data_IF_499910411714
#
_entry.id   IF_499910411714
#
_cell.length_a   1.000
_cell.length_b   1.000
_cell.length_c   1.000
_cell.angle_alpha   90.00
_cell.angle_beta   90.00
_cell.angle_gamma   90.00
#
_symmetry.space_group_name_H-M   'P 1'
#
loop_
_entity.id
_entity.type
_entity.pdbx_description
1 polymer ?
#
# COMPACT_ATOMS: atom_id res chain seq x y z
N UNK A 1 14.72 -25.03 2.36
CA UNK A 1 14.29 -25.22 0.54
C UNK A 1 13.01 -25.57 0.77
N UNK A 2 12.85 -24.90 -0.06
CA UNK A 2 11.30 -25.46 -0.27
C UNK A 2 11.03 -25.99 -2.03
N UNK A 3 10.75 -27.54 -1.30
CA UNK A 3 10.55 -28.76 -2.92
C UNK A 3 9.64 -28.04 -3.93
N UNK A 4 9.21 -28.99 -5.14
CA UNK A 4 9.16 -28.13 -5.85
C UNK A 4 7.18 -28.76 -5.86
N UNK A 5 6.78 -29.27 -4.35
CA UNK A 5 5.41 -29.27 -4.13
C UNK A 5 5.28 -28.64 -2.96
N UNK A 6 6.06 -27.77 -2.38
CA UNK A 6 5.63 -26.37 -2.17
C UNK A 6 6.01 -27.30 -0.35
N UNK A 7 6.33 -27.90 -0.09
CA UNK A 7 6.72 -28.61 1.31
C UNK A 7 8.18 -27.75 1.38
N UNK A 8 8.37 -27.31 2.87
CA UNK A 8 9.29 -26.42 3.26
C UNK A 8 10.40 -27.79 3.70
N UNK A 9 11.53 -28.01 3.59
CA UNK A 9 12.31 -28.72 3.48
C UNK A 9 13.42 -27.81 4.56
N UNK A 10 13.95 -28.13 5.57
CA UNK A 10 14.72 -27.31 6.56
C UNK A 10 15.63 -26.26 6.15
N UNK A 11 14.99 -25.25 6.16
CA UNK A 11 15.36 -23.71 5.73
C UNK A 11 16.05 -23.10 7.43
N UNK A 12 16.91 -22.39 7.55
CA UNK A 12 17.09 -21.51 8.73
C UNK A 12 15.66 -21.48 9.45
N UNK A 13 15.32 -21.33 10.31
CA UNK A 13 13.90 -21.18 11.62
C UNK A 13 13.74 -19.64 11.19
N UNK A 14 14.40 -18.24 10.72
CA UNK A 14 14.05 -17.72 10.72
C UNK A 14 13.00 -17.35 9.53
N UNK A 15 13.50 -18.02 8.34
CA UNK A 15 12.31 -17.92 7.06
C UNK A 15 11.77 -18.96 7.08
N UNK A 16 11.47 -19.90 7.79
CA UNK A 16 10.12 -20.81 8.56
C UNK A 16 9.32 -20.47 8.88
N UNK A 17 9.33 -19.19 10.13
CA UNK A 17 8.81 -18.83 11.10
C UNK A 17 8.12 -17.29 10.58
N UNK A 18 9.05 -16.54 9.45
CA UNK A 18 8.41 -15.64 8.46
C UNK A 18 7.06 -16.70 7.95
N UNK A 19 7.40 -17.31 6.78
CA UNK A 19 6.24 -17.75 6.25
C UNK A 19 5.13 -18.77 6.64
N UNK A 20 5.52 -19.22 7.75
CA UNK A 20 4.21 -19.37 8.66
C UNK A 20 3.44 -18.37 9.55
N UNK A 21 3.90 -17.09 9.33
CA UNK A 21 3.33 -15.51 10.02
C UNK A 21 2.71 -15.12 8.65
N UNK A 22 2.75 -15.74 7.74
CA UNK A 22 1.94 -15.35 6.34
C UNK A 22 1.13 -15.95 5.99
N UNK A 23 -0.12 -15.51 6.24
CA UNK A 23 -1.78 -15.42 6.29
C UNK A 23 -1.73 -15.98 4.83
N UNK A 24 -2.14 -16.77 4.05
CA UNK A 24 -2.33 -17.39 2.63
C UNK A 24 -3.21 -16.55 1.64
N UNK A 25 -3.92 -15.94 2.10
CA UNK A 25 -4.73 -14.56 1.42
C UNK A 25 -3.64 -13.45 0.89
N UNK A 26 -2.84 -12.85 1.33
CA UNK A 26 -1.79 -12.02 1.52
C UNK A 26 -1.24 -11.55 0.75
N UNK A 27 -0.91 -12.69 0.14
CA UNK A 27 0.14 -12.24 -0.96
C UNK A 27 0.15 -12.66 -2.24
N UNK A 28 -0.80 -13.23 -2.93
CA UNK A 28 -1.39 -13.63 -4.33
C UNK A 28 -0.43 -12.27 -5.28
N UNK A 29 -0.18 -11.23 -4.64
CA UNK A 29 0.51 -10.38 -5.77
C UNK A 29 1.88 -9.92 -5.05
N UNK A 30 2.68 -10.17 -4.08
CA UNK A 30 3.88 -9.57 -3.30
C UNK A 30 4.66 -10.19 -3.89
N UNK A 31 4.84 -10.71 -4.79
CA UNK A 31 6.10 -11.74 -5.88
C UNK A 31 7.31 -10.69 -5.61
N UNK A 32 8.41 -10.62 -4.64
CA UNK A 32 9.84 -10.27 -5.05
C UNK A 32 9.57 -8.64 -4.92
N UNK A 33 9.18 -8.13 -4.02
CA UNK A 33 8.60 -6.60 -3.31
C UNK A 33 9.25 -6.48 -2.07
N UNK A 34 9.27 -7.45 -1.23
CA UNK A 34 9.97 -7.19 0.05
C UNK A 34 11.44 -7.89 0.02
N UNK A 35 11.96 -6.74 0.80
CA UNK A 35 13.55 -6.72 0.52
C UNK A 35 14.37 -7.63 1.40
N UNK A 36 15.33 -8.26 1.89
CA UNK A 36 15.59 -9.71 1.86
C UNK A 36 16.23 -9.31 3.64
N UNK A 37 16.69 -7.88 4.43
CA UNK A 37 16.80 -7.66 5.43
C UNK A 37 15.30 -7.49 6.07
N UNK A 38 14.65 -7.56 5.46
CA UNK A 38 13.13 -7.66 6.34
C UNK A 38 12.70 -9.22 6.69
N UNK A 39 13.44 -10.22 5.68
CA UNK A 39 13.18 -11.43 6.15
C UNK A 39 13.88 -12.29 7.65
N UNK A 40 14.97 -11.46 7.91
CA UNK A 40 16.09 -11.58 8.50
C UNK A 40 14.84 -12.00 10.45
N UNK A 41 15.66 -12.55 11.18
CA UNK A 41 15.00 -12.86 12.34
C UNK A 41 14.81 -12.10 13.38
N UNK A 42 15.32 -10.71 13.03
CA UNK A 42 14.56 -9.28 14.01
C UNK A 42 13.52 -8.61 12.99
N UNK A 43 13.42 -8.58 11.72
CA UNK A 43 12.38 -8.16 11.14
C UNK A 43 12.53 -6.90 10.98
N UNK A 44 13.84 -6.10 10.71
CA UNK A 44 14.06 -4.99 11.12
C UNK A 44 13.24 -4.14 10.55
N UNK A 45 12.94 -2.83 10.99
CA UNK A 45 12.02 -2.24 10.55
C UNK A 45 11.70 -1.41 9.27
N UNK A 46 10.79 -1.22 8.79
CA UNK A 46 10.79 -0.51 7.08
C UNK A 46 11.83 0.49 6.58
N UNK A 47 12.34 0.48 5.75
CA UNK A 47 13.40 1.64 5.60
C UNK A 47 13.27 2.52 4.36
N UNK A 48 14.16 3.34 3.88
CA UNK A 48 14.02 4.14 2.64
C UNK A 48 14.70 3.04 1.56
N UNK A 49 15.51 2.38 2.04
CA UNK A 49 16.13 1.29 1.69
C UNK A 49 15.89 0.37 0.90
N UNK A 50 14.79 -0.27 2.16
CA UNK A 50 13.71 -1.32 1.64
C UNK A 50 12.65 -0.83 0.87
N UNK A 51 12.08 0.75 0.52
CA UNK A 51 11.69 1.20 0.02
C UNK A 51 12.35 1.41 -1.79
N UNK A 52 13.41 1.21 -1.84
CA UNK A 52 13.94 1.64 -2.98
C UNK A 52 14.48 0.43 -3.09
N UNK A 53 14.24 -1.05 -2.90
CA UNK A 53 14.35 -2.44 -3.31
C UNK A 53 12.98 -2.56 -3.93
N UNK A 54 11.86 -2.44 -3.28
CA UNK A 54 10.56 -2.65 -3.72
C UNK A 54 10.55 -1.99 -4.83
N UNK A 55 10.97 -0.35 -4.83
CA UNK A 55 10.86 0.42 -6.15
C UNK A 55 11.32 -0.29 -7.26
N UNK A 56 12.43 -1.18 -7.29
CA UNK A 56 13.06 -1.73 -8.60
C UNK A 56 12.18 -2.74 -8.72
N UNK A 57 11.47 -3.21 -8.00
CA UNK A 57 9.81 -4.43 -8.52
C UNK A 57 8.88 -3.72 -9.05
N UNK A 58 8.62 -2.72 -9.20
CA UNK A 58 7.73 -1.69 -9.45
C UNK A 58 8.07 -1.47 -10.64
N UNK A 59 9.39 -0.96 -11.38
CA UNK A 59 9.83 -0.56 -12.16
C UNK A 59 9.74 -1.35 -12.95
N UNK A 60 10.11 -2.67 -12.79
CA UNK A 60 10.06 -4.54 -13.44
C UNK A 60 8.99 -4.88 -13.97
N UNK A 61 7.94 -4.53 -12.79
CA UNK A 61 6.29 -4.92 -13.36
C UNK A 61 5.55 -4.20 -14.25
N UNK A 62 5.73 -2.65 -13.93
CA UNK A 62 5.60 -1.62 -14.85
C UNK A 62 6.25 -2.18 -16.46
N UNK A 63 7.15 -2.07 -16.51
CA UNK A 63 7.87 -2.25 -17.92
C UNK A 63 7.84 -3.63 -18.49
N UNK A 64 7.95 -4.97 -17.99
CA UNK A 64 7.52 -6.13 -18.63
C UNK A 64 6.14 -6.35 -18.18
N UNK A 65 4.93 -6.01 -17.61
CA UNK A 65 4.00 -6.09 -17.60
C UNK A 65 3.95 -7.27 -16.44
N UNK A 66 4.54 -7.96 -15.59
CA UNK A 66 5.25 -8.82 -14.92
C UNK A 66 5.67 -9.00 -13.67
N UNK A 67 4.86 -8.95 -12.42
CA UNK A 67 5.65 -9.16 -11.29
C UNK A 67 7.37 -9.86 -11.18
N UNK A 68 7.92 -9.43 -10.54
CA UNK A 68 9.34 -10.00 -10.30
C UNK A 68 9.56 -11.13 -9.82
N UNK A 69 8.58 -12.30 -9.93
CA UNK A 69 8.75 -13.40 -9.88
C UNK A 69 7.87 -14.63 -9.95
N UNK A 70 6.71 -13.95 -11.08
CA UNK A 70 5.53 -14.10 -11.51
C UNK A 70 5.58 -15.57 -11.50
N UNK A 71 6.25 -16.54 -12.20
CA UNK A 71 6.44 -17.52 -12.26
C UNK A 71 6.99 -18.79 -11.29
N UNK A 72 7.04 -18.07 -9.92
CA UNK A 72 7.02 -18.67 -8.80
C UNK A 72 5.84 -18.50 -7.89
N UNK A 73 5.72 -20.04 -6.86
CA UNK A 73 5.35 -19.43 -5.67
C UNK A 73 5.74 -18.36 -4.66
N UNK A 74 5.11 -17.54 -3.69
CA UNK A 74 5.17 -16.88 -3.07
C UNK A 74 6.27 -17.19 -2.07
N UNK A 75 6.51 -18.47 -1.64
CA UNK A 75 7.28 -19.16 -0.75
C UNK A 75 8.40 -19.14 -1.54
N UNK A 76 8.67 -19.89 -2.24
CA UNK A 76 9.78 -19.93 -3.58
C UNK A 76 10.01 -18.30 -3.75
N UNK A 77 9.56 -17.58 -4.13
CA UNK A 77 9.56 -16.05 -4.30
C UNK A 77 10.36 -16.06 -3.48
N UNK A 78 9.62 -15.33 -1.95
CA UNK A 78 10.96 -15.44 -0.87
C UNK A 78 12.01 -15.76 -0.13
N UNK A 79 12.38 -17.20 -0.83
CA UNK A 79 13.27 -18.20 -0.50
C UNK A 79 14.61 -17.43 -2.10
N UNK A 80 14.17 -16.99 -2.66
CA UNK A 80 15.11 -16.42 -3.80
C UNK A 80 15.57 -15.40 -3.37
N UNK A 81 14.52 -14.21 -2.73
CA UNK A 81 15.38 -12.98 -1.84
C UNK A 81 16.03 -13.05 -1.18
N UNK A 82 15.84 -14.15 -0.01
CA UNK A 82 16.57 -14.53 1.02
C UNK A 82 17.76 -14.88 0.77
N UNK A 83 17.99 -15.76 -0.15
CA UNK A 83 19.21 -15.75 -0.89
C UNK A 83 20.14 -14.93 -1.61
N UNK A 84 20.00 -14.05 -1.58
CA UNK A 84 20.36 -12.52 -2.36
C UNK A 84 20.37 -12.77 -3.82
N UNK A 85 19.22 -13.64 -4.52
CA UNK A 85 18.74 -14.04 -5.85
C UNK A 85 17.68 -12.97 -6.31
N UNK A 86 17.69 -12.07 -7.79
CA UNK A 86 17.22 -11.63 -7.59
C UNK A 86 16.25 -11.72 -9.26
N UNK A 87 15.19 -10.75 -9.88
CA UNK A 87 14.48 -11.64 -10.87
C UNK A 87 15.36 -11.56 -12.38
N UNK A 88 15.45 -12.87 -12.99
CA UNK A 88 16.22 -13.19 -14.53
C UNK A 88 15.57 -12.42 -15.26
N UNK A 89 16.82 -11.61 -16.15
CA UNK A 89 15.75 -10.79 -16.83
C UNK A 89 15.37 -11.81 -18.31
N UNK A 90 15.81 -12.98 -18.68
CA UNK A 90 14.58 -13.87 -19.53
C UNK A 90 13.44 -14.68 -19.09
N UNK A 91 13.32 -13.75 -17.93
CA UNK A 91 11.65 -14.10 -16.78
C UNK A 91 10.63 -12.73 -17.73
N UNK A 92 11.55 -11.45 -18.04
CA UNK A 92 11.43 -10.43 -18.52
C UNK A 92 11.53 -9.68 -20.03
N UNK A 93 11.28 -10.61 -20.70
CA UNK A 93 12.47 -10.28 -22.16
C UNK A 93 11.52 -8.84 -22.89
N UNK A 94 10.41 -8.70 -22.09
CA UNK A 94 9.96 -7.18 -22.81
C UNK A 94 10.93 -6.40 -22.40
N UNK A 95 12.31 -6.23 -21.60
CA UNK A 95 12.85 -5.78 -20.86
C UNK A 95 14.11 -5.81 -21.70
N UNK A 96 14.58 -5.26 -22.22
CA UNK A 96 16.26 -5.55 -23.10
C UNK A 96 17.18 -5.30 -21.79
N UNK A 97 18.44 -6.17 -21.81
CA UNK A 97 19.08 -6.65 -20.82
C UNK A 97 20.40 -5.56 -20.85
N UNK A 98 20.79 -4.79 -22.13
CA UNK A 98 21.47 -3.50 -21.83
C UNK A 98 20.70 -2.08 -21.77
N UNK A 99 19.23 -2.50 -21.39
CA UNK A 99 18.63 -0.85 -21.09
C UNK A 99 19.35 -0.43 -20.03
N UNK A 100 19.30 0.75 -20.00
CA UNK A 100 19.69 1.91 -18.78
C UNK A 100 19.31 1.05 -17.11
N UNK A 101 17.65 0.63 -17.69
CA UNK A 101 16.68 0.66 -16.76
C UNK A 101 17.22 -0.10 -15.98
N UNK A 102 17.38 -1.89 -16.45
CA UNK A 102 18.04 -3.18 -16.10
C UNK A 102 18.93 -2.60 -15.65
N UNK A 103 20.05 -1.92 -15.67
CA UNK A 103 20.90 -1.58 -14.55
C UNK A 103 21.08 -1.04 -13.72
N UNK A 104 20.18 -0.23 -13.39
CA UNK A 104 19.35 0.60 -12.56
C UNK A 104 18.47 -0.34 -11.58
N UNK A 105 17.48 -1.31 -11.89
CA UNK A 105 16.93 -2.03 -11.18
C UNK A 105 17.83 -2.88 -10.22
N UNK A 106 18.76 -3.58 -10.83
CA UNK A 106 19.72 -4.31 -10.52
C UNK A 106 20.43 -3.61 -9.33
N UNK A 107 20.62 -2.43 -9.17
CA UNK A 107 20.84 -1.62 -8.07
C UNK A 107 20.23 -1.44 -6.92
N UNK A 108 19.14 -1.11 -7.25
CA UNK A 108 17.93 -1.36 -6.20
C UNK A 108 17.96 -2.31 -5.41
N UNK A 109 18.44 -3.74 -5.97
CA UNK A 109 17.93 -5.15 -5.38
C UNK A 109 19.45 -5.32 -4.61
N UNK A 110 20.73 -4.74 -4.52
CA UNK A 110 21.82 -4.94 -3.77
C UNK A 110 21.07 -5.36 -2.51
N UNK A 111 21.75 -6.35 -2.38
CA UNK A 111 21.41 -7.28 -0.81
C UNK A 111 21.77 -6.43 0.51
N UNK A 112 22.91 -5.67 0.43
CA UNK A 112 23.09 -4.97 1.64
C UNK A 112 22.56 -3.73 0.87
N UNK A 113 21.72 -3.50 2.28
CA UNK A 113 20.70 -1.89 2.02
C UNK A 113 21.26 -0.85 1.50
N UNK A 114 22.72 -0.46 2.45
CA UNK A 114 23.30 0.68 2.26
C UNK A 114 24.33 0.91 0.65
N UNK A 115 24.26 -0.05 -0.36
CA UNK A 115 24.52 -0.38 -1.58
C UNK A 115 23.76 0.17 -2.85
N UNK A 116 22.63 0.23 -2.09
CA UNK A 116 21.09 0.38 -2.85
C UNK A 116 21.19 2.71 -3.07
N UNK A 117 21.22 2.52 -4.06
CA UNK A 117 20.50 3.97 -4.70
C UNK A 117 19.75 4.70 -3.99
N UNK A 118 19.94 6.07 -3.13
CA UNK A 118 18.97 6.54 -3.14
C UNK A 118 17.54 7.27 -4.10
N UNK A 119 17.13 7.27 -3.57
CA UNK A 119 15.32 7.67 -4.54
C UNK A 119 15.55 8.91 -5.41
N UNK A 120 16.55 9.80 -4.67
CA UNK A 120 16.91 10.59 -5.63
C UNK A 120 17.70 10.52 -6.84
N UNK A 121 18.80 9.54 -6.70
CA UNK A 121 19.85 9.18 -7.99
C UNK A 121 18.31 8.52 -8.64
N UNK A 122 17.37 7.19 -8.22
CA UNK A 122 16.66 6.71 -9.32
C UNK A 122 16.20 7.76 -9.88
N UNK A 123 15.25 8.46 -9.28
CA UNK A 123 14.12 9.19 -10.04
C UNK A 123 15.05 10.00 -11.03
N UNK A 124 16.39 11.02 -10.89
CA UNK A 124 17.26 11.80 -11.75
C UNK A 124 17.45 10.43 -12.80
N UNK A 125 17.95 9.24 -13.05
CA UNK A 125 18.27 8.34 -13.74
C UNK A 125 17.05 8.45 -14.76
N UNK A 126 15.89 7.89 -14.38
CA UNK A 126 14.36 8.02 -15.19
C UNK A 126 13.95 8.65 -15.82
N UNK A 127 14.49 10.59 -15.16
CA UNK A 127 13.89 11.35 -16.02
C UNK A 127 15.05 11.65 -17.25
N UNK A 128 16.33 11.58 -17.03
CA UNK A 128 17.64 11.59 -18.18
C UNK A 128 16.47 10.43 -19.18
N UNK A 129 16.58 9.38 -18.61
CA UNK A 129 15.95 8.34 -19.53
C UNK A 129 14.92 9.10 -21.05
N UNK A 130 13.51 9.24 -19.94
CA UNK A 130 12.64 10.50 -20.33
C UNK A 130 12.64 11.24 -21.51
N UNK A 131 14.17 12.04 -21.12
CA UNK A 131 14.80 13.34 -21.84
C UNK A 131 15.04 13.01 -22.89
N UNK A 132 16.01 11.64 -22.91
CA UNK A 132 16.74 11.30 -24.32
C UNK A 132 15.42 10.69 -25.13
N UNK A 133 14.43 10.25 -24.12
CA UNK A 133 13.00 9.43 -25.13
C UNK A 133 12.24 10.78 -26.22
N UNK A 134 12.15 11.84 -25.24
CA UNK A 134 11.21 12.70 -25.23
C UNK A 134 11.79 14.15 -25.80
N UNK A 135 13.11 13.81 -26.70
CA UNK A 135 13.56 14.95 -27.69
C UNK A 135 12.81 15.29 -29.14
N UNK A 136 11.64 14.29 -28.78
CA UNK A 136 10.49 14.97 -30.46
C UNK A 136 9.07 14.94 -29.67
N UNK A 137 8.96 15.52 -28.31
CA UNK A 137 8.04 16.66 -28.50
C UNK A 137 7.67 16.56 -26.81
N UNK A 138 7.01 18.38 -26.56
CA UNK A 138 5.87 18.51 -25.24
C UNK A 138 5.93 18.47 -24.72
N UNK A 139 5.67 20.02 -23.76
CA UNK A 139 6.07 20.73 -22.04
C UNK A 139 5.12 20.21 -21.04
N UNK A 140 6.03 19.98 -20.02
CA UNK A 140 4.59 20.20 -18.58
C UNK A 140 3.78 21.22 -18.71
N UNK A 141 2.14 21.17 -18.39
CA UNK A 141 1.74 22.44 -17.61
C UNK A 141 1.96 21.30 -15.87
N UNK A 142 1.82 23.24 -15.49
CA UNK A 142 1.97 23.13 -13.91
C UNK A 142 0.32 23.22 -13.92
N UNK A 143 0.40 22.19 -12.52
CA UNK A 143 -0.69 22.31 -11.62
C UNK A 143 -0.47 22.61 -10.15
N UNK A 144 -1.46 23.52 -9.72
CA UNK A 144 -1.13 24.21 -8.27
C UNK A 144 -2.26 23.36 -7.60
N UNK A 145 -1.72 22.50 -6.58
CA UNK A 145 -3.13 22.58 -5.44
C UNK A 145 -3.25 23.91 -4.59
N UNK A 146 -4.80 24.09 -4.76
CA UNK A 146 -5.62 24.96 -3.85
C UNK A 146 -5.77 24.29 -2.51
N UNK A 147 -4.55 25.04 -1.00
CA UNK A 147 -4.35 24.93 0.21
C UNK A 147 -5.93 25.17 0.94
N UNK A 148 -6.96 24.69 1.27
CA UNK A 148 -7.27 24.65 2.57
C UNK A 148 -8.50 23.77 3.08
N UNK A 149 -8.18 22.99 3.58
CA UNK A 149 -9.05 22.09 4.08
C UNK A 149 -8.98 22.02 5.73
N UNK A 150 -10.02 22.87 6.27
CA UNK A 150 -9.69 22.77 7.72
C UNK A 150 -10.47 21.81 8.51
N UNK A 151 -9.88 20.49 8.76
CA UNK A 151 -10.01 19.65 9.44
C UNK A 151 -10.40 17.87 9.74
N UNK A 152 -9.13 17.45 10.59
CA UNK A 152 -8.79 15.66 10.53
C UNK A 152 -9.62 15.00 10.44
N UNK A 153 -10.55 15.32 11.45
CA UNK A 153 -12.04 14.83 11.18
C UNK A 153 -13.50 15.05 10.66
N UNK A 154 -13.27 14.15 9.41
CA UNK A 154 -14.26 14.86 8.46
C UNK A 154 -15.67 14.85 8.94
N UNK A 155 -16.27 16.23 8.82
CA UNK A 155 -17.51 16.71 8.73
C UNK A 155 -18.39 16.18 7.46
N UNK A 156 -19.38 16.18 8.15
CA UNK A 156 -20.88 16.33 7.22
C UNK A 156 -21.33 14.68 6.52
N UNK A 157 -21.63 14.60 5.48
CA UNK A 157 -22.26 13.21 5.45
C UNK A 157 -21.21 12.47 4.12
N UNK A 158 -21.27 11.01 5.33
CA UNK A 158 -20.10 10.32 4.47
C UNK A 158 -21.37 9.12 3.47
N UNK A 159 -21.22 9.25 1.88
CA UNK A 159 -22.38 7.73 1.68
C UNK A 159 -21.80 7.02 1.04
N UNK A 160 -21.33 5.32 1.54
CA UNK A 160 -20.61 4.50 0.82
C UNK A 160 -21.41 3.80 -0.58
N UNK A 161 -21.21 3.08 -1.59
CA UNK A 161 -22.11 3.45 -2.20
C UNK A 161 -21.92 1.74 -3.00
N UNK A 162 -20.68 1.42 -3.08
CA UNK A 162 -20.20 0.16 -3.90
C UNK A 162 -18.99 -0.10 -3.05
N UNK A 163 -18.57 -1.70 -2.75
CA UNK A 163 -17.43 -1.99 -2.59
C UNK A 163 -16.57 -2.19 -3.54
N UNK A 164 -15.04 -1.40 -3.70
CA UNK A 164 -14.29 -1.31 -5.04
C UNK A 164 -13.80 -2.47 -4.69
N UNK A 165 -12.98 -2.65 -3.71
CA UNK A 165 -11.84 -3.50 -3.47
C UNK A 165 -12.29 -4.34 -1.85
N UNK A 166 -12.36 -5.69 -1.74
CA UNK A 166 -12.01 -5.88 -0.32
C UNK A 166 -10.60 -6.62 -0.51
N UNK A 167 -9.77 -5.95 1.00
CA UNK A 167 -8.57 -6.08 1.43
C UNK A 167 -8.35 -6.53 2.51
N UNK A 168 -7.18 -7.08 2.59
CA UNK A 168 -6.95 -8.14 3.94
C UNK A 168 -7.00 -7.13 4.83
N UNK A 169 -6.54 -5.72 5.45
CA UNK A 169 -7.07 -5.28 6.55
C UNK A 169 -8.02 -3.94 6.65
N UNK A 170 -8.35 -4.08 5.01
CA UNK A 170 -9.22 -2.79 5.00
C UNK A 170 -10.18 -2.96 3.77
N UNK A 171 -11.52 -2.76 4.04
CA UNK A 171 -12.34 -2.69 2.76
C UNK A 171 -12.21 -1.49 2.33
N UNK A 172 -12.13 -0.97 0.29
CA UNK A 172 -12.13 0.10 0.14
C UNK A 172 -13.40 0.07 -0.26
N UNK A 173 -14.40 1.59 -0.37
CA UNK A 173 -15.22 1.95 -0.85
C UNK A 173 -15.46 3.15 -1.81
N UNK A 174 -16.26 2.75 -3.09
CA UNK A 174 -16.34 4.22 -3.64
C UNK A 174 -17.26 4.67 -2.86
N UNK A 175 -17.36 5.89 -2.82
CA UNK A 175 -18.16 6.57 -1.85
C UNK A 175 -18.45 7.99 -2.19
N UNK A 176 -19.94 8.72 -1.73
CA UNK A 176 -19.50 10.26 -1.69
C UNK A 176 -19.68 10.87 -0.25
N UNK A 177 -18.82 11.97 -0.29
CA UNK A 177 -18.71 12.81 0.67
C UNK A 177 -19.10 14.23 0.68
N UNK A 178 -20.21 14.73 1.43
CA UNK A 178 -20.68 15.96 1.28
C UNK A 178 -20.51 16.86 2.35
N UNK A 179 -19.19 17.64 1.91
CA UNK A 179 -18.98 18.82 3.30
C UNK A 179 -19.56 19.59 3.69
N UNK A 180 -19.93 20.07 4.89
CA UNK A 180 -20.64 21.02 5.33
C UNK A 180 -20.58 22.48 4.21
N UNK A 181 -21.48 22.87 3.78
CA UNK A 181 -21.59 23.92 2.76
C UNK A 181 -20.96 24.09 1.30
N UNK A 182 -19.92 22.56 1.05
CA UNK A 182 -20.13 22.31 0.14
C UNK A 182 -20.31 21.76 -0.95
N UNK A 183 -20.08 21.55 -2.08
CA UNK A 183 -20.92 20.09 -3.60
C UNK A 183 -20.21 19.00 -2.60
N UNK A 184 -20.85 17.80 -3.40
CA UNK A 184 -20.18 16.78 -2.80
C UNK A 184 -19.11 16.28 -3.51
N UNK A 185 -18.35 15.33 -3.31
CA UNK A 185 -17.03 15.12 -3.80
C UNK A 185 -17.14 13.52 -3.87
N UNK A 186 -16.76 12.62 -4.72
CA UNK A 186 -16.53 11.57 -5.35
C UNK A 186 -15.15 11.17 -4.49
N UNK A 187 -15.58 10.41 -3.79
CA UNK A 187 -14.48 9.94 -2.21
C UNK A 187 -14.50 8.04 -2.67
N UNK A 188 -13.35 8.11 -2.42
CA UNK A 188 -12.41 6.44 -1.83
C UNK A 188 -12.63 6.17 -0.14
N UNK A 189 -13.47 5.51 0.42
CA UNK A 189 -13.47 5.12 1.70
C UNK A 189 -12.98 3.61 2.05
N UNK A 190 -11.68 4.25 2.84
CA UNK A 190 -11.18 2.76 3.60
C UNK A 190 -11.46 2.39 4.87
N UNK A 191 -11.83 1.34 4.78
CA UNK A 191 -12.91 1.49 6.13
C UNK A 191 -11.89 0.15 6.66
N UNK A 192 -11.05 0.54 8.11
CA UNK A 192 -9.86 -0.48 8.67
C UNK A 192 -10.67 -1.64 9.31
N UNK A 193 -10.34 -1.94 9.02
CA UNK A 193 -10.38 -3.98 9.89
C UNK A 193 -9.75 -3.87 11.14
N UNK A 194 -10.64 -3.46 11.99
CA UNK A 194 -10.18 -3.52 13.42
C UNK A 194 -9.79 -5.40 14.11
N UNK A 195 -9.19 -5.66 14.25
CA UNK A 195 -9.54 -6.85 15.17
C UNK A 195 -10.01 -6.70 16.44
N UNK A 196 -10.79 -6.45 16.60
CA UNK A 196 -11.17 -6.60 18.53
C UNK A 196 -10.85 -8.17 19.02
N UNK A 197 -10.23 -7.53 20.02
CA UNK A 197 -9.83 -9.20 20.73
C UNK A 197 -11.20 -9.57 21.50
N UNK A 198 -11.56 -10.76 22.12
CA UNK A 198 -11.75 -11.38 23.18
C UNK A 198 -10.97 -11.14 24.67
N UNK A 199 -10.85 -9.86 25.41
CA UNK A 199 -10.11 -9.50 26.31
C UNK A 199 -10.80 -8.98 27.58
N UNK A 200 -10.29 -8.89 28.87
CA UNK A 200 -10.69 -8.55 29.61
C UNK A 200 -11.45 -6.43 29.87
N UNK A 201 -10.58 -6.24 28.69
CA UNK A 201 -10.76 -4.81 28.13
C UNK A 201 -12.01 -4.73 27.77
N UNK A 202 -13.04 -3.62 27.95
CA UNK A 202 -13.70 -3.18 27.44
C UNK A 202 -13.89 -2.96 26.10
N UNK A 203 -15.25 -3.04 24.75
CA UNK A 203 -14.74 -2.82 23.91
C UNK A 203 -14.30 -0.91 23.82
N UNK A 204 -14.83 -0.22 24.51
CA UNK A 204 -14.52 1.47 24.51
C UNK A 204 -13.12 1.60 24.99
N UNK A 205 -12.44 0.69 25.41
CA UNK A 205 -11.08 1.18 25.92
C UNK A 205 -10.28 0.73 24.37
N UNK A 206 -10.35 -0.78 24.09
CA UNK A 206 -10.20 -1.31 22.91
C UNK A 206 -10.16 0.01 21.33
N UNK A 207 -11.71 0.62 21.40
CA UNK A 207 -11.77 1.57 20.34
C UNK A 207 -11.09 2.85 20.33
N UNK A 208 -11.10 3.34 21.82
CA UNK A 208 -9.94 4.77 21.93
C UNK A 208 -8.69 4.79 22.44
N UNK A 209 -8.13 3.17 22.14
CA UNK A 209 -6.12 3.35 21.83
C UNK A 209 -6.34 3.02 20.06
N UNK A 210 -7.17 2.32 19.48
CA UNK A 210 -6.93 2.32 18.25
C UNK A 210 -7.32 3.82 17.95
N UNK A 211 -8.20 4.34 18.02
CA UNK A 211 -8.46 5.86 17.62
C UNK A 211 -7.32 6.74 18.06
N UNK A 212 -6.90 6.71 18.80
CA UNK A 212 -5.38 7.31 19.40
C UNK A 212 -4.55 7.19 18.85
N UNK A 213 -4.15 5.63 17.94
CA UNK A 213 -3.16 5.77 17.38
C UNK A 213 -2.93 5.98 15.71
N UNK A 214 -4.66 5.91 15.51
CA UNK A 214 -4.68 6.31 14.03
C UNK A 214 -5.07 8.10 13.77
N UNK A 215 -5.16 8.46 14.89
CA UNK A 215 -4.96 10.08 15.30
C UNK A 215 -3.49 10.27 14.54
N UNK A 216 -2.95 10.04 15.45
CA UNK A 216 -1.17 10.35 15.79
C UNK A 216 -1.11 10.01 14.17
N UNK A 217 -0.70 9.08 13.75
CA UNK A 217 -0.71 8.58 12.34
C UNK A 217 -1.00 9.02 11.32
N UNK A 218 -2.25 9.61 11.12
CA UNK A 218 -2.95 10.08 10.10
C UNK A 218 -2.37 11.86 10.35
N UNK A 219 -2.20 12.11 11.33
CA UNK A 219 -1.56 13.50 11.61
C UNK A 219 0.08 14.00 10.53
N UNK A 220 0.64 12.85 10.21
CA UNK A 220 1.95 12.68 9.05
C UNK A 220 0.74 12.75 8.13
N UNK A 221 0.04 12.18 7.76
CA UNK A 221 -0.29 11.83 6.35
C UNK A 221 -1.19 13.75 5.95
N UNK A 222 -1.83 14.30 6.74
CA UNK A 222 -2.93 14.92 6.66
C UNK A 222 -1.66 16.29 6.23
N UNK A 223 -0.16 16.16 6.67
CA UNK A 223 0.50 17.30 6.33
C UNK A 223 1.24 16.85 4.57
N UNK A 224 0.95 16.04 4.46
CA UNK A 224 1.94 15.80 2.86
C UNK A 224 0.82 16.63 1.91
N UNK A 225 1.37 17.27 0.94
CA UNK A 225 0.88 18.12 -0.20
C UNK A 225 2.06 17.83 -1.42
N UNK A 226 1.54 17.06 -2.35
CA UNK A 226 2.53 16.71 -3.68
C UNK A 226 1.88 15.83 -4.79
N UNK A 227 1.79 16.37 -6.20
CA UNK A 227 0.84 15.74 -7.20
C UNK A 227 0.87 14.25 -6.80
N UNK A 228 2.37 13.63 -7.12
CA UNK A 228 2.48 12.37 -7.33
C UNK A 228 1.90 11.94 -5.65
N UNK A 229 1.38 12.33 -4.81
CA UNK A 229 1.38 11.74 -3.41
C UNK A 229 -0.10 11.68 -3.08
N UNK A 230 -0.93 10.74 -3.14
CA UNK A 230 -2.52 10.52 -2.85
C UNK A 230 -2.86 11.38 -1.08
N UNK A 231 -3.47 12.41 -1.41
CA UNK A 231 -4.53 13.33 -0.48
C UNK A 231 -5.00 12.64 0.85
N UNK A 232 -4.89 13.04 2.23
CA UNK A 232 -5.66 12.41 3.01
C UNK A 232 -7.21 13.80 2.96
N UNK A 233 -8.25 13.00 2.62
CA UNK A 233 -9.40 14.38 2.63
C UNK A 233 -9.61 14.28 4.04
N UNK A 234 -9.49 13.46 4.87
CA UNK A 234 -9.68 13.03 6.22
C UNK A 234 -10.51 11.65 6.60
N UNK A 235 -10.31 11.52 8.04
CA UNK A 235 -10.56 10.88 8.63
C UNK A 235 -11.91 10.54 9.20
N UNK A 236 -12.54 9.68 9.83
CA UNK A 236 -13.51 9.51 11.00
C UNK A 236 -13.30 8.55 12.37
N UNK A 237 -12.76 8.80 13.35
CA UNK A 237 -12.81 7.60 14.52
C UNK A 237 -14.28 6.76 14.79
N UNK A 238 -13.96 5.74 15.43
CA UNK A 238 -15.33 5.29 15.54
C UNK A 238 -14.72 3.57 15.80
N UNK A 239 -15.66 3.00 16.15
CA UNK A 239 -15.40 1.12 16.32
C UNK A 239 -14.82 1.04 14.49
N UNK A 240 -15.52 1.57 13.82
CA UNK A 240 -14.66 1.65 12.21
C UNK A 240 -13.78 2.65 11.59
N UNK A 241 -13.04 2.53 12.30
CA UNK A 241 -12.40 3.60 11.53
C UNK A 241 -12.24 4.08 9.75
N UNK A 242 -12.79 5.09 9.27
CA UNK A 242 -12.54 5.05 7.84
C UNK A 242 -11.41 6.11 7.44
N UNK A 243 -10.61 5.85 6.12
CA UNK A 243 -10.01 6.74 5.65
C UNK A 243 -10.44 7.44 4.56
N UNK A 244 -10.63 8.59 4.20
CA UNK A 244 -11.24 9.18 3.13
C UNK A 244 -10.21 9.89 2.24
N UNK A 245 -9.97 9.37 1.30
CA UNK A 245 -8.81 9.78 -0.03
C UNK A 245 -9.84 10.24 -1.54
N UNK A 246 -9.12 11.26 -2.33
CA UNK A 246 -9.82 10.95 -3.63
C UNK A 246 -10.30 10.06 -4.02
N UNK A 247 -11.36 9.61 -4.86
CA UNK A 247 -11.22 8.77 -5.53
C UNK A 247 -10.84 8.99 -7.21
N UNK A 248 -10.04 7.97 -7.90
CA UNK A 248 -9.74 8.11 -8.82
C UNK A 248 -9.84 7.14 -10.26
N UNK A 249 -11.11 7.57 -11.22
CA UNK A 249 -11.88 6.42 -11.98
C UNK A 249 -10.20 5.81 -12.38
N UNK A 250 -9.28 6.20 -13.37
CA UNK A 250 -7.89 5.28 -13.31
C UNK A 250 -7.43 4.06 -12.81
N UNK A 251 -7.94 3.82 -11.27
CA UNK A 251 -7.72 3.09 -10.56
C UNK A 251 -6.07 2.69 -10.52
N UNK A 252 -5.80 1.65 -10.25
CA UNK A 252 -4.69 1.87 -9.74
C UNK A 252 -3.51 1.25 -11.04
N UNK A 253 -1.97 1.01 -11.04
CA UNK A 253 -1.38 0.86 -12.17
C UNK A 253 -1.06 -0.37 -13.39
N UNK A 254 -1.60 -1.54 -11.86
CA UNK A 254 -1.66 -2.73 -12.73
C UNK A 254 -3.07 -2.58 -13.38
N UNK A 255 -4.19 -2.30 -12.82
CA UNK A 255 -5.29 -2.25 -13.93
C UNK A 255 -5.82 -1.23 -14.74
N UNK A 256 -4.87 -0.04 -14.47
CA UNK A 256 -5.00 1.31 -15.55
C UNK A 256 -3.62 0.55 -17.31
N UNK A 257 -2.77 0.27 -16.67
CA UNK A 257 -1.72 -0.10 -17.63
C UNK A 257 -2.50 -1.25 -18.45
N UNK A 258 -3.07 -2.30 -17.94
CA UNK A 258 -4.13 -3.33 -18.99
C UNK A 258 -5.08 -2.33 -19.63
N UNK A 259 -5.93 -1.73 -19.40
CA UNK A 259 -6.81 -0.57 -20.10
C UNK A 259 -6.52 0.09 -20.96
N UNK A 260 -5.26 0.81 -20.58
CA UNK A 260 -4.43 1.74 -21.44
C UNK A 260 -3.10 1.27 -22.08
N UNK A 261 -2.72 0.06 -22.71
CA UNK A 261 -1.77 -0.56 -23.10
C UNK A 261 -0.46 0.35 -23.70
N UNK A 262 -0.99 1.57 -24.53
CA UNK A 262 0.10 2.45 -25.00
C UNK A 262 -0.06 3.84 -24.10
N UNK A 263 -0.28 3.66 -22.71
CA UNK A 263 0.29 4.68 -22.13
C UNK A 263 1.58 4.71 -21.94
N UNK A 264 2.27 6.14 -21.25
CA UNK A 264 3.70 6.07 -20.90
C UNK A 264 4.07 5.17 -19.39
N UNK A 265 4.49 4.06 -19.77
CA UNK A 265 5.06 3.29 -18.64
C UNK A 265 6.23 4.47 -17.75
N UNK A 266 6.81 4.86 -18.76
CA UNK A 266 7.74 5.37 -18.05
C UNK A 266 8.13 6.63 -17.20
N UNK A 267 6.69 7.46 -17.37
CA UNK A 267 5.91 8.93 -16.82
C UNK A 267 5.51 8.24 -15.78
N UNK A 268 4.66 7.03 -15.90
CA UNK A 268 4.03 6.94 -14.23
C UNK A 268 4.95 6.64 -13.60
N UNK A 269 5.87 5.54 -13.94
CA UNK A 269 7.25 5.03 -12.98
C UNK A 269 7.83 6.71 -12.36
N UNK A 270 8.36 7.63 -13.44
CA UNK A 270 8.52 8.38 -12.98
C UNK A 270 7.95 9.43 -11.94
N UNK A 271 6.65 9.86 -11.67
CA UNK A 271 5.70 10.31 -11.20
C UNK A 271 5.95 9.33 -9.97
N UNK A 272 5.97 8.08 -9.75
CA UNK A 272 5.71 7.68 -8.72
C UNK A 272 7.31 7.35 -7.71
N UNK A 273 8.20 7.65 -8.35
CA UNK A 273 9.48 7.88 -8.17
C UNK A 273 9.60 9.43 -7.20
N UNK A 274 8.72 10.79 -7.77
CA UNK A 274 9.22 11.61 -7.42
C UNK A 274 8.17 11.63 -6.30
N UNK A 275 7.28 11.16 -6.42
CA UNK A 275 5.91 10.94 -4.74
C UNK A 275 7.51 10.16 -3.81
N UNK A 276 8.02 9.38 -4.15
CA UNK A 276 8.81 8.54 -3.11
C UNK A 276 10.01 9.71 -2.62
N UNK A 277 10.69 10.35 -3.65
CA UNK A 277 11.46 11.07 -3.30
C UNK A 277 10.79 12.50 -2.59
N UNK A 278 9.74 12.63 -2.61
CA UNK A 278 8.73 13.67 -1.37
C UNK A 278 8.96 13.12 -0.18
N UNK A 279 8.23 11.62 0.26
CA UNK A 279 8.15 11.45 1.16
C UNK A 279 9.52 11.25 2.01
N UNK A 280 10.90 10.61 1.08
CA UNK A 280 12.15 10.09 1.94
C UNK A 280 12.81 11.88 2.48
N UNK A 281 12.30 12.60 1.68
CA UNK A 281 13.06 14.17 1.64
C UNK A 281 12.56 14.69 2.93
N UNK A 282 11.77 14.12 3.87
CA UNK A 282 10.59 14.87 4.89
C UNK A 282 11.69 14.96 6.06
N UNK A 283 11.78 15.70 6.89
CA UNK A 283 11.94 15.69 8.24
C UNK A 283 11.13 15.94 9.31
N UNK A 284 11.09 14.40 10.07
CA UNK A 284 11.28 13.13 9.86
C UNK A 284 10.81 12.32 8.48
N UNK A 285 11.95 11.77 7.57
CA UNK A 285 11.39 10.91 6.52
C UNK A 285 10.48 10.00 6.74
N UNK A 286 9.18 9.63 5.65
CA UNK A 286 8.29 8.98 5.31
C UNK A 286 9.10 7.96 5.02
N UNK A 287 8.56 6.60 5.15
CA UNK A 287 8.77 5.42 4.94
C UNK A 287 7.89 5.08 4.31
N UNK A 288 7.58 4.48 3.08
CA UNK A 288 5.72 4.25 2.22
C UNK A 288 5.57 2.60 2.80
N UNK A 289 6.90 1.84 2.75
CA UNK A 289 7.09 0.97 3.04
C UNK A 289 6.21 -0.76 2.26
N UNK A 290 5.23 -0.05 1.36
CA UNK A 290 4.60 -1.54 0.71
C UNK A 290 4.53 -1.36 -0.79
N UNK A 291 5.63 -0.80 -0.84
CA UNK A 291 5.58 0.09 -2.91
C UNK A 291 5.23 -1.09 -4.15
N UNK A 292 4.54 -1.17 -4.47
CA UNK A 292 4.16 -1.92 -6.06
C UNK A 292 2.54 -1.34 -6.27
N UNK A 293 2.41 -1.82 -8.05
CA UNK A 293 1.78 -1.17 -8.75
C UNK A 293 -0.10 -1.15 -8.35
N UNK A 294 -0.04 -1.80 -6.79
CA UNK A 294 -1.94 -1.70 -6.61
C UNK A 294 -1.58 -0.24 -5.80
N UNK A 295 -0.49 -0.16 -5.11
CA UNK A 295 -0.48 0.89 -4.21
C UNK A 295 0.19 1.98 -4.66
N UNK A 296 0.15 2.23 -6.49
CA UNK A 296 0.09 3.50 -7.28
C UNK A 296 -1.12 3.84 -7.83
N UNK A 297 -2.00 4.79 -7.31
CA UNK A 297 -2.74 5.17 -8.59
C UNK A 297 -2.03 5.78 -9.66
N UNK A 298 -3.63 6.19 -10.99
CA UNK A 298 -3.23 6.98 -11.70
C UNK A 298 -4.39 7.78 -11.26
N UNK A 299 -4.34 8.94 -11.79
CA UNK A 299 -5.05 10.11 -11.26
C UNK A 299 -5.79 10.52 -11.92
N UNK A 300 -6.85 11.27 -12.26
CA UNK A 300 -7.89 11.46 -13.70
C UNK A 300 -7.21 12.41 -14.84
N UNK A 301 -6.64 12.42 -14.47
CA UNK A 301 -5.16 13.83 -15.26
C UNK A 301 -4.27 12.47 -16.07
N UNK A 302 -4.06 11.44 -15.63
CA UNK A 302 -3.33 10.16 -16.04
C UNK A 302 -2.19 10.60 -15.24
N UNK A 303 -1.76 10.43 -14.25
CA UNK A 303 -0.28 11.14 -13.23
C UNK A 303 -0.46 10.20 -12.37
N UNK A 304 0.29 9.50 -12.10
CA UNK A 304 0.68 8.21 -10.86
C UNK A 304 0.54 9.04 -9.88
N UNK A 305 0.22 8.55 -8.20
CA UNK A 305 0.12 9.06 -7.36
C UNK A 305 0.14 7.92 -5.98
N UNK A 306 1.25 8.08 -5.57
CA UNK A 306 1.55 6.91 -4.15
C UNK A 306 0.17 7.12 -3.27
N UNK A 307 -0.25 5.74 -2.45
CA UNK A 307 -0.78 5.67 -1.71
C UNK A 307 -0.90 4.70 -1.02
N UNK A 308 -1.53 4.81 0.37
CA UNK A 308 -1.36 3.53 1.35
C UNK A 308 -0.12 3.19 1.98
N UNK A 309 0.71 4.70 1.79
CA UNK A 309 2.06 5.07 2.92
C UNK A 309 1.54 4.85 3.81
N UNK A 310 2.75 3.96 5.10
CA UNK A 310 2.17 3.99 6.63
C UNK A 310 0.91 3.43 7.32
N UNK A 311 0.02 2.71 6.88
CA UNK A 311 -1.04 2.19 6.47
C UNK A 311 -0.64 0.56 7.16
N UNK A 312 0.95 0.47 6.57
CA UNK A 312 0.97 -0.78 7.53
C UNK A 312 1.73 -0.29 8.73
N UNK A 313 2.24 0.84 8.81
CA UNK A 313 2.63 0.90 10.44
C UNK A 313 1.50 1.26 11.21
N UNK A 314 0.76 1.71 10.73
CA UNK A 314 -0.86 1.76 11.50
C UNK A 314 -1.58 0.32 11.89
N UNK A 315 -1.46 -0.74 10.56
CA UNK A 315 -2.07 -1.63 10.84
C UNK A 315 -0.95 -2.49 11.62
N UNK A 316 0.24 -2.78 11.81
CA UNK A 316 0.84 -2.94 12.18
C UNK A 316 0.89 -2.82 14.11
N UNK A 317 1.10 -1.66 14.57
CA UNK A 317 0.75 -0.86 15.49
C UNK A 317 -0.25 -1.63 16.47
N UNK A 318 -1.56 -1.74 15.34
CA UNK A 318 -3.08 -2.40 15.67
C UNK A 318 -2.79 -3.53 16.01
N UNK A 319 -1.79 -4.02 15.27
CA UNK A 319 -1.79 -5.49 15.61
C UNK A 319 -0.57 -6.42 16.43
N UNK A 320 0.15 -5.51 16.39
CA UNK A 320 1.78 -5.94 17.57
C UNK A 320 1.65 -5.91 18.87
N UNK A 321 0.79 -4.50 19.53
CA UNK A 321 0.23 -4.50 20.73
C UNK A 321 -0.64 -5.79 21.32
N UNK A 322 -0.70 -6.92 20.90
CA UNK A 322 -1.21 -8.47 20.88
C UNK A 322 -0.37 -8.99 21.40
N UNK A 323 0.87 -9.14 21.50
CA UNK A 323 2.22 -10.02 22.13
C UNK A 323 1.64 -10.43 23.34
N UNK A 324 0.88 -10.82 24.47
CA UNK A 324 0.72 -11.65 25.48
C UNK A 324 0.45 -13.30 25.14
N UNK A 325 1.44 -13.81 24.63
CA UNK A 325 0.78 -15.34 25.14
C UNK A 325 -0.10 -16.02 25.29
N UNK A 326 -1.11 -16.80 23.88
CA UNK A 326 -1.87 -17.54 23.95
C UNK A 326 -2.44 -17.58 22.98
N UNK A 327 -2.73 -19.16 22.49
CA UNK A 327 -2.93 -20.13 21.63
C UNK A 327 -4.61 -19.76 20.75
N UNK A 328 -4.47 -20.20 19.42
CA UNK A 328 -5.28 -20.78 18.56
C UNK A 328 -6.35 -19.43 18.16
N UNK A 329 -7.06 -18.70 17.40
CA UNK A 329 -7.96 -18.22 16.85
C UNK A 329 -8.88 -18.72 15.71
N UNK A 330 -8.91 -19.17 14.94
CA UNK A 330 -9.77 -19.79 13.64
C UNK A 330 -11.16 -19.25 13.84
N UNK A 331 -11.36 -17.65 13.25
CA UNK A 331 -12.39 -17.06 13.17
C UNK A 331 -13.15 -16.49 11.57
N UNK A 332 -14.03 -17.05 11.03
CA UNK A 332 -14.02 -16.60 9.86
C UNK A 332 -14.26 -14.79 9.64
N UNK A 333 -14.32 -14.74 8.14
CA UNK A 333 -14.24 -13.63 7.66
C UNK A 333 -16.07 -13.39 7.32
N UNK A 334 -16.27 -12.41 7.70
CA UNK A 334 -17.34 -11.82 7.75
C UNK A 334 -17.72 -10.31 7.45
N UNK A 335 -18.41 -10.24 6.45
CA UNK A 335 -18.58 -8.91 5.92
C UNK A 335 -19.36 -7.73 6.74
N UNK A 336 -18.84 -6.56 6.63
CA UNK A 336 -19.22 -5.69 7.49
C UNK A 336 -20.74 -5.26 6.79
N UNK A 337 -21.72 -5.11 7.92
CA UNK A 337 -22.90 -4.47 7.90
C UNK A 337 -22.74 -3.00 7.53
N UNK A 338 -23.48 -2.09 6.58
CA UNK A 338 -23.99 -0.51 6.60
C UNK A 338 -24.11 0.10 7.55
N UNK A 339 -25.28 -0.32 8.67
CA UNK A 339 -25.38 0.49 9.57
C UNK A 339 -24.61 0.50 10.62
N UNK A 340 -23.40 -0.09 10.73
CA UNK A 340 -22.11 0.50 11.08
C UNK A 340 -21.59 1.74 11.44
N UNK A 341 -21.52 1.78 9.90
CA UNK A 341 -21.13 3.32 9.65
C UNK A 341 -21.94 4.99 10.00
N UNK A 342 -22.87 4.71 10.86
CA UNK A 342 -23.39 6.00 11.05
C UNK A 342 -23.65 6.06 12.80
N UNK A 343 -22.96 7.06 13.07
CA UNK A 343 -22.76 7.36 14.66
C UNK A 343 -23.73 8.13 14.40
N UNK A 344 -24.93 8.66 13.89
CA UNK A 344 -25.71 9.61 14.29
C UNK A 344 -27.05 8.67 14.69
N UNK A 345 -27.21 9.01 16.30
CA UNK A 345 -27.82 8.75 17.29
C UNK A 345 -29.16 8.54 17.41
N UNK A 346 -29.80 7.28 17.28
CA UNK A 346 -31.27 6.83 17.72
C UNK A 346 -32.60 6.85 16.46
N UNK A 347 -32.59 5.44 16.46
CA UNK A 347 -34.00 4.79 15.91
C UNK A 347 -33.43 3.01 16.74
N UNK A 348 -34.28 2.82 17.58
CA UNK A 348 -34.70 1.60 17.82
C UNK A 348 -34.32 0.38 17.27
N UNK A 349 -33.93 -0.43 18.15
CA UNK A 349 -33.63 -1.84 18.15
C UNK A 349 -34.99 -2.55 17.86
N UNK A 350 -34.63 -2.94 16.77
CA UNK A 350 -35.62 -4.20 16.20
C UNK A 350 -35.20 -5.60 15.74
N UNK A 351 -35.64 -6.34 16.45
CA UNK A 351 -35.81 -7.45 16.63
C UNK A 351 -35.34 -8.86 15.96
N UNK A 352 -34.51 -8.52 15.07
CA UNK A 352 -34.22 -8.68 13.70
C UNK A 352 -32.77 -9.32 13.53
N UNK A 353 -32.09 -8.64 14.75
CA UNK A 353 -30.27 -8.32 15.09
C UNK A 353 -29.99 -9.73 15.39
N UNK A 354 -30.97 -10.96 16.28
CA UNK A 354 -30.54 -12.34 16.50
C UNK A 354 -30.64 -13.58 15.37
N UNK A 355 -30.33 -13.62 14.62
CA UNK A 355 -30.43 -15.00 13.84
C UNK A 355 -28.74 -14.80 12.91
N UNK A 356 -28.34 -14.85 12.98
CA UNK A 356 -27.00 -15.23 12.18
C UNK A 356 -25.71 -15.63 13.07
N UNK A 357 -25.24 -16.49 13.95
CA UNK A 357 -24.30 -16.80 14.84
C UNK A 357 -24.76 -18.26 15.27
N UNK A 358 -24.32 -19.37 14.62
CA UNK A 358 -24.17 -20.60 14.59
C UNK A 358 -23.49 -21.79 14.00
#
# INVERSE_FOLDING_TARGET
MINDDGEAALCDFGLAHFIEQLNTSRIQGEKGYIAPELLDNDGGGKTKESDVFAFGGLILHTMSGFAPFHHKSVPQALTEVYLGRFPSQDKHPAIHPKATLWNLMQKCWARDPVNRPGIREIYESLTEEEIFYTKTGSLRKNYQPEPSWESPEIRGSIVPRELYRPGGFADVYVGEWTPPGRPVVLVAIKSLRCVYMESSQTLKEQTDRVNKRLKREVGAWEKLSHDNITPLLGYRSGKIPLLITPFYKNGNLHGYLAANPNASKLKLIIGAANGLLYLHTLSPPVIHGDIKPDNVLVNDAGEAALCDFGLARILEQLTTGFTTSGQHGKGGMGYVATELWNDEGGVGKTKASDVFAF
#
